data_IF_086352608670
#
_entry.id   IF_086352608670
#
_cell.length_a   1.000
_cell.length_b   1.000
_cell.length_c   1.000
_cell.angle_alpha   90.00
_cell.angle_beta   90.00
_cell.angle_gamma   90.00
#
_symmetry.space_group_name_H-M   'P 1'
#
loop_
_entity.id
_entity.type
_entity.pdbx_description
1 polymer ?
#
# COMPACT_ATOMS: atom_id res chain seq x y z
N UNK A 1 8.80 6.14 -16.63
CA UNK A 1 7.57 5.67 -17.24
C UNK A 1 7.65 4.06 -17.66
N UNK A 2 8.95 3.18 -18.10
CA UNK A 2 9.01 2.46 -19.00
C UNK A 2 8.79 1.75 -17.97
N UNK A 3 8.95 1.26 -16.59
CA UNK A 3 8.51 0.47 -15.88
C UNK A 3 6.89 0.11 -15.22
N UNK A 4 6.18 1.29 -15.62
CA UNK A 4 4.47 1.17 -16.00
C UNK A 4 4.09 0.25 -17.24
N UNK A 5 4.71 0.39 -18.63
CA UNK A 5 4.56 -0.06 -19.67
C UNK A 5 4.69 -1.64 -19.32
N UNK A 6 5.98 -1.66 -18.74
CA UNK A 6 6.02 -3.26 -18.13
C UNK A 6 5.36 -4.02 -17.56
N UNK A 7 4.72 -3.39 -16.41
CA UNK A 7 3.54 -3.52 -15.70
C UNK A 7 2.30 -4.06 -16.47
N UNK A 8 1.92 -2.93 -17.60
CA UNK A 8 0.76 -2.88 -18.33
C UNK A 8 0.97 -4.48 -19.32
N UNK A 9 1.79 -4.31 -19.92
CA UNK A 9 2.31 -5.67 -20.86
C UNK A 9 2.36 -7.15 -20.05
N UNK A 10 3.18 -7.38 -19.09
CA UNK A 10 3.52 -8.37 -18.14
C UNK A 10 1.00 -8.84 -17.72
N UNK A 11 0.87 -7.27 -17.38
CA UNK A 11 -0.95 -8.16 -16.84
C UNK A 11 -1.53 -8.20 -18.10
N UNK A 12 -1.26 -7.39 -19.57
CA UNK A 12 -2.53 -8.30 -20.91
C UNK A 12 -1.47 -9.52 -21.16
N UNK A 13 -0.65 -10.14 -20.87
CA UNK A 13 0.07 -11.39 -21.37
C UNK A 13 -1.07 -12.13 -20.65
N UNK A 14 -0.95 -11.67 -19.25
CA UNK A 14 -1.38 -12.84 -17.99
C UNK A 14 -3.24 -12.48 -18.26
N UNK A 15 -3.64 -11.61 -18.60
CA UNK A 15 -5.41 -11.08 -19.48
C UNK A 15 -5.35 -12.21 -20.79
N UNK A 16 -4.91 -11.77 -21.65
CA UNK A 16 -5.03 -12.85 -23.05
C UNK A 16 -4.20 -14.24 -22.91
N UNK A 17 -3.89 -14.95 -21.57
CA UNK A 17 -3.73 -16.17 -21.58
C UNK A 17 -2.57 -16.91 -22.58
N UNK A 18 -1.61 -15.56 -23.02
CA UNK A 18 -0.39 -16.24 -24.36
C UNK A 18 0.87 -15.09 -24.01
N UNK A 19 1.77 -15.71 -24.23
CA UNK A 19 3.26 -14.71 -23.89
C UNK A 19 3.04 -13.75 -25.56
N UNK A 20 2.95 -12.75 -25.50
CA UNK A 20 3.08 -11.90 -26.32
C UNK A 20 4.49 -11.43 -27.08
N UNK A 21 4.69 -12.27 -28.38
CA UNK A 21 6.08 -12.49 -28.96
C UNK A 21 6.71 -11.06 -29.40
N UNK A 22 5.82 -10.00 -29.31
CA UNK A 22 6.27 -8.49 -29.67
C UNK A 22 7.54 -8.23 -28.85
N UNK A 23 8.47 -7.65 -29.62
CA UNK A 23 9.38 -6.67 -29.08
C UNK A 23 8.84 -5.45 -28.52
N UNK A 24 8.90 -5.52 -26.53
CA UNK A 24 8.43 -4.53 -26.46
C UNK A 24 9.25 -2.91 -26.73
N UNK A 25 10.39 -3.03 -26.73
CA UNK A 25 10.81 -1.76 -27.04
C UNK A 25 10.73 -1.03 -28.38
N UNK A 26 9.38 -1.14 -28.88
CA UNK A 26 8.49 -0.08 -29.74
C UNK A 26 7.79 0.77 -28.77
N UNK A 27 7.61 0.42 -27.89
CA UNK A 27 6.89 1.21 -26.76
C UNK A 27 7.52 1.73 -25.53
N UNK A 28 8.87 1.72 -25.91
CA UNK A 28 9.79 2.46 -25.29
C UNK A 28 9.58 4.18 -25.50
N UNK A 29 9.40 4.96 -24.40
CA UNK A 29 9.82 6.49 -24.69
C UNK A 29 10.87 7.25 -25.11
N UNK A 30 10.58 7.88 -26.12
CA UNK A 30 11.71 8.35 -27.13
C UNK A 30 11.95 9.86 -26.90
N UNK A 31 11.47 9.91 -25.85
CA UNK A 31 11.90 11.89 -25.36
C UNK A 31 12.07 11.10 -23.42
N UNK A 32 13.09 11.81 -23.37
CA UNK A 32 13.77 12.01 -21.71
C UNK A 32 13.39 13.36 -21.57
N UNK A 33 12.40 12.85 -20.46
CA UNK A 33 12.05 14.29 -20.05
C UNK A 33 13.06 14.42 -18.67
N UNK A 34 13.55 15.67 -17.95
CA UNK A 34 13.73 16.25 -16.89
C UNK A 34 13.12 15.46 -15.57
N UNK A 35 13.65 14.82 -14.41
CA UNK A 35 13.26 14.54 -13.54
C UNK A 35 14.00 14.98 -12.01
N UNK A 36 13.57 15.34 -10.85
CA UNK A 36 14.36 15.32 -10.09
C UNK A 36 14.18 14.22 -8.84
N UNK A 37 13.59 13.20 -9.24
CA UNK A 37 13.53 11.75 -8.69
C UNK A 37 13.37 10.63 -9.47
N UNK A 38 13.70 9.57 -8.27
CA UNK A 38 12.99 8.66 -8.86
C UNK A 38 11.55 7.21 -8.88
N UNK A 39 10.93 7.00 -9.37
CA UNK A 39 9.64 6.49 -9.46
C UNK A 39 10.23 4.83 -9.62
N UNK A 40 9.90 4.11 -8.80
CA UNK A 40 10.09 2.26 -8.97
C UNK A 40 8.19 1.89 -8.91
N UNK A 41 7.90 1.39 -10.51
CA UNK A 41 6.44 0.99 -10.03
C UNK A 41 6.93 -0.77 -10.18
N UNK A 42 5.77 -1.20 -9.33
CA UNK A 42 6.00 -2.69 -9.22
C UNK A 42 4.60 -3.14 -9.10
N UNK A 43 4.20 -3.99 -9.23
CA UNK A 43 2.91 -4.77 -9.25
C UNK A 43 3.28 -5.98 -8.46
N UNK A 44 1.93 -6.71 -7.80
CA UNK A 44 1.76 -8.14 -7.07
C UNK A 44 0.16 -8.76 -7.46
N UNK A 45 0.11 -9.89 -7.36
CA UNK A 45 -0.81 -10.46 -7.88
C UNK A 45 -0.62 -12.34 -7.40
N UNK A 46 -1.26 -12.89 -6.90
CA UNK A 46 -1.44 -14.64 -6.92
C UNK A 46 -0.73 -15.09 -8.32
N UNK A 47 -0.83 -14.35 -9.51
CA UNK A 47 -0.87 -15.15 -10.79
C UNK A 47 1.09 -14.96 -11.25
N UNK A 48 1.37 -13.93 -11.03
CA UNK A 48 2.48 -13.51 -10.72
C UNK A 48 3.76 -13.76 -9.78
N UNK A 49 3.46 -13.20 -8.81
CA UNK A 49 4.16 -13.04 -7.60
C UNK A 49 3.71 -14.04 -6.28
N UNK A 50 4.49 -15.16 -6.24
CA UNK A 50 3.95 -15.98 -5.09
C UNK A 50 4.79 -15.72 -3.81
N UNK A 51 5.59 -14.86 -4.04
CA UNK A 51 6.45 -14.71 -2.66
C UNK A 51 5.57 -13.04 -2.14
N UNK A 52 4.64 -12.76 -2.49
CA UNK A 52 4.38 -11.54 -2.13
C UNK A 52 4.78 -10.06 -1.65
N UNK A 53 5.99 -9.56 -3.12
CA UNK A 53 6.62 -8.56 -3.06
C UNK A 53 6.16 -7.32 -2.53
N UNK A 54 4.76 -6.86 -2.74
CA UNK A 54 4.03 -5.43 -2.24
C UNK A 54 4.19 -5.70 -0.66
N UNK A 55 4.01 -6.60 0.48
CA UNK A 55 4.01 -7.20 1.69
C UNK A 55 5.37 -6.82 2.13
N UNK A 56 6.92 -7.23 1.34
CA UNK A 56 8.22 -6.80 1.75
C UNK A 56 8.35 -5.43 1.53
N UNK A 57 7.77 -4.54 0.60
CA UNK A 57 8.46 -3.48 -0.17
C UNK A 57 7.56 -2.55 1.44
N UNK A 58 6.34 -2.94 1.61
CA UNK A 58 5.33 -2.32 2.88
C UNK A 58 6.60 -2.30 3.99
N UNK A 59 6.37 -3.61 4.54
CA UNK A 59 6.96 -3.85 5.79
C UNK A 59 8.86 -3.46 5.77
N UNK A 60 9.60 -3.40 4.78
CA UNK A 60 10.69 -2.65 4.65
C UNK A 60 10.60 -1.16 4.90
N UNK A 61 9.30 -0.51 4.45
CA UNK A 61 9.02 1.22 4.34
C UNK A 61 8.91 1.36 6.24
N UNK A 62 8.43 0.59 6.47
CA UNK A 62 7.91 1.00 7.89
C UNK A 62 8.92 0.52 9.07
N UNK A 63 9.56 -0.26 8.71
CA UNK A 63 10.81 -0.58 9.31
C UNK A 63 11.97 0.33 9.13
N UNK A 64 12.32 0.97 8.26
CA UNK A 64 13.55 2.24 8.29
C UNK A 64 13.10 3.28 8.33
N UNK A 65 11.38 3.86 8.68
CA UNK A 65 10.84 4.99 8.63
C UNK A 65 11.61 5.30 10.19
N UNK A 66 12.23 6.26 10.48
CA UNK A 66 12.28 7.55 11.56
C UNK A 66 11.36 8.58 12.19
N UNK A 67 11.06 9.10 10.98
CA UNK A 67 10.14 10.43 11.31
C UNK A 67 8.60 10.18 11.62
N UNK A 68 8.19 9.57 10.81
CA UNK A 68 6.89 9.24 10.28
C UNK A 68 6.39 8.35 9.58
N UNK A 69 5.26 7.48 9.84
CA UNK A 69 4.52 6.71 8.38
C UNK A 69 2.91 7.16 8.50
N UNK A 70 2.29 7.67 7.55
CA UNK A 70 1.07 8.21 7.39
C UNK A 70 0.82 7.34 6.05
N UNK A 71 -0.38 6.29 6.65
CA UNK A 71 -1.07 5.48 5.64
C UNK A 71 -2.47 6.12 5.22
N UNK A 72 -2.99 6.50 4.12
CA UNK A 72 -4.21 6.00 3.93
C UNK A 72 -4.71 4.95 3.02
N UNK A 73 -5.57 4.32 3.32
CA UNK A 73 -5.78 2.84 2.89
C UNK A 73 -7.71 3.09 2.97
N UNK A 74 -8.39 2.45 2.16
CA UNK A 74 -9.71 2.10 2.11
C UNK A 74 -9.88 1.07 3.07
N UNK A 75 -9.88 0.01 3.10
CA UNK A 75 -9.57 -1.57 3.90
C UNK A 75 -8.27 -1.57 4.47
N UNK A 76 -8.15 -1.28 5.94
CA UNK A 76 -7.24 -2.25 6.89
C UNK A 76 -7.13 -3.25 6.97
N UNK A 77 -6.89 -4.38 6.22
CA UNK A 77 -6.92 -5.74 6.14
C UNK A 77 -5.30 -5.95 5.81
N UNK A 78 -4.71 -5.96 7.44
CA UNK A 78 -3.91 -6.01 7.36
C UNK A 78 -3.14 -7.42 7.81
N UNK A 79 -2.27 -8.28 8.05
CA UNK A 79 -1.81 -9.63 9.20
C UNK A 79 -1.32 -9.39 9.96
N UNK A 80 -0.46 -10.70 11.14
CA UNK A 80 -0.19 -10.22 12.27
C UNK A 80 0.89 -9.33 11.63
N UNK A 81 1.89 -9.45 10.80
CA UNK A 81 3.59 -9.32 10.67
C UNK A 81 2.61 -8.17 10.74
N UNK A 82 2.28 -7.57 9.93
CA UNK A 82 2.43 -6.14 9.51
C UNK A 82 1.89 -4.82 10.78
N UNK A 83 1.13 -5.71 11.22
CA UNK A 83 0.38 -5.27 12.93
C UNK A 83 1.43 -4.98 13.90
N UNK A 84 2.55 -5.87 13.65
CA UNK A 84 3.38 -6.12 14.88
C UNK A 84 4.40 -4.70 14.39
N UNK A 85 4.92 -4.84 13.14
CA UNK A 85 5.59 -3.68 12.33
C UNK A 85 5.41 -2.67 12.56
N UNK A 86 4.01 -2.38 12.37
CA UNK A 86 3.27 -0.71 12.24
C UNK A 86 3.44 -0.71 14.19
N UNK A 87 3.44 -1.26 15.05
CA UNK A 87 2.90 -1.77 16.19
C UNK A 87 4.66 -1.11 17.07
N UNK A 88 5.80 -1.77 16.15
CA UNK A 88 6.96 -2.10 16.88
C UNK A 88 7.73 -0.73 16.72
N UNK A 89 7.33 -0.13 15.03
CA UNK A 89 7.78 0.93 14.73
C UNK A 89 6.88 2.40 15.51
N UNK A 90 5.66 2.37 15.81
CA UNK A 90 5.02 3.33 16.58
C UNK A 90 5.92 3.46 18.18
N UNK A 91 6.16 2.21 18.64
CA UNK A 91 6.44 2.23 20.03
C UNK A 91 8.08 2.65 20.00
N UNK A 92 8.75 2.68 18.80
CA UNK A 92 10.14 2.96 19.40
C UNK A 92 10.30 4.80 18.73
N UNK A 93 8.91 5.59 18.67
CA UNK A 93 8.91 6.84 18.82
C UNK A 93 8.54 7.53 16.97
N UNK A 94 8.45 6.71 15.86
CA UNK A 94 8.04 7.39 15.01
C UNK A 94 6.35 7.57 15.35
N UNK A 95 5.87 8.61 14.39
CA UNK A 95 4.62 9.41 14.48
C UNK A 95 4.22 8.39 13.44
N UNK A 96 2.87 7.16 13.75
CA UNK A 96 2.37 6.53 13.02
C UNK A 96 0.69 6.58 12.79
N UNK A 97 0.31 7.33 11.77
CA UNK A 97 -0.99 7.37 11.33
C UNK A 97 -1.84 6.38 10.08
N UNK A 98 -2.52 6.04 10.11
CA UNK A 98 -3.92 5.34 9.52
C UNK A 98 -5.05 6.48 9.45
N UNK A 99 -4.96 6.16 8.75
CA UNK A 99 -6.60 7.34 7.80
C UNK A 99 -7.93 6.05 6.87
N UNK A 100 -8.68 6.29 7.35
CA UNK A 100 -9.30 5.11 6.67
C UNK A 100 -10.24 5.37 6.40
N UNK A 101 -11.80 5.17 5.62
CA UNK A 101 -13.04 5.75 5.30
C UNK A 101 -13.62 5.52 6.56
N UNK A 102 -14.89 6.47 6.82
CA UNK A 102 -15.55 6.29 7.41
C UNK A 102 -16.91 5.85 7.04
N UNK A 103 -16.65 6.83 5.89
CA UNK A 103 -18.41 5.26 5.19
C UNK A 103 -17.49 4.11 4.52
N UNK A 104 -18.23 3.06 4.29
CA UNK A 104 -17.91 1.65 3.92
C UNK A 104 -18.69 1.47 2.74
N UNK A 105 -18.11 0.88 1.68
CA UNK A 105 -18.73 -0.01 0.85
C UNK A 105 -19.29 -0.87 1.19
N UNK A 106 -18.66 -1.97 2.26
CA UNK A 106 -18.82 -3.11 2.70
C UNK A 106 -18.42 -3.57 4.15
N UNK A 107 -19.94 -3.41 4.58
CA UNK A 107 -20.04 -3.76 6.07
C UNK A 107 -19.17 -4.58 6.63
N UNK A 108 -18.53 -5.81 5.87
CA UNK A 108 -17.93 -6.63 6.42
C UNK A 108 -16.46 -6.51 6.42
N UNK A 109 -15.80 -5.61 5.76
CA UNK A 109 -14.39 -4.92 5.60
C UNK A 109 -14.17 -3.95 6.67
N UNK A 110 -15.30 -3.26 6.74
CA UNK A 110 -15.76 -2.42 8.22
C UNK A 110 -15.40 -3.04 9.74
N UNK A 111 -15.84 -4.73 9.85
CA UNK A 111 -15.89 -5.28 10.88
C UNK A 111 -14.17 -5.51 10.83
N UNK A 112 -13.92 -5.71 10.04
CA UNK A 112 -12.06 -6.27 9.91
C UNK A 112 -11.54 -4.98 10.61
N UNK A 113 -11.77 -3.51 9.23
CA UNK A 113 -10.77 -2.46 9.94
C UNK A 113 -11.32 -2.52 11.72
N UNK A 114 -12.59 -2.49 11.86
CA UNK A 114 -12.55 -1.87 13.76
C UNK A 114 -11.97 -2.84 14.59
N UNK A 115 -11.99 -4.34 14.16
CA UNK A 115 -11.18 -5.29 14.81
C UNK A 115 -9.27 -4.86 14.64
N UNK A 116 -8.94 -4.40 13.72
CA UNK A 116 -7.47 -4.15 13.80
C UNK A 116 -7.31 -2.54 14.70
N UNK A 117 -8.20 -1.67 14.96
CA UNK A 117 -8.08 -0.42 15.76
C UNK A 117 -7.25 -0.98 16.87
N UNK A 118 -8.05 -1.40 17.57
CA UNK A 118 -7.20 -2.25 19.48
C UNK A 118 -5.97 -2.27 19.53
N UNK A 119 -5.34 -3.13 18.66
CA UNK A 119 -4.22 -3.74 19.03
C UNK A 119 -3.27 -2.46 18.26
N UNK A 120 -3.41 -1.77 17.50
CA UNK A 120 -2.39 -0.46 17.09
C UNK A 120 -2.97 1.00 17.75
N UNK A 121 -3.72 1.07 18.75
CA UNK A 121 -4.25 2.10 19.05
C UNK A 121 -3.09 1.92 20.68
N UNK A 122 -3.67 0.75 20.74
CA UNK A 122 -2.68 0.47 22.38
C UNK A 122 -1.18 0.67 22.18
N UNK A 123 -0.58 0.38 20.73
CA UNK A 123 0.20 0.58 20.77
C UNK A 123 0.98 1.91 20.38
N UNK A 124 0.35 2.98 20.33
CA UNK A 124 0.75 4.27 20.08
C UNK A 124 0.64 4.75 18.45
N UNK A 125 -0.58 3.83 17.58
CA UNK A 125 -0.54 4.33 16.39
C UNK A 125 -1.56 4.95 16.29
N UNK A 126 -1.72 5.77 15.52
CA UNK A 126 -2.93 6.95 15.39
C UNK A 126 -3.76 6.73 14.37
N UNK A 127 -5.23 6.01 14.60
CA UNK A 127 -5.88 5.12 13.62
C UNK A 127 -6.95 7.15 13.88
N UNK A 128 -7.51 7.09 12.05
CA UNK A 128 -8.35 8.37 11.87
C UNK A 128 -9.65 7.80 11.08
N UNK A 129 -11.09 8.08 10.62
CA UNK A 129 -11.78 8.05 10.23
C UNK A 129 -11.74 8.98 9.30
N UNK A 130 -12.05 8.97 7.68
CA UNK A 130 -12.01 10.03 7.33
C UNK A 130 -13.53 10.38 6.83
N UNK A 131 -14.26 11.47 7.26
CA UNK A 131 -15.28 11.70 7.38
C UNK A 131 -15.77 13.01 6.14
N UNK A 132 -16.30 12.57 5.06
CA UNK A 132 -17.19 13.73 4.19
C UNK A 132 -17.39 14.66 4.67
N UNK A 133 -16.82 15.74 4.62
CA UNK A 133 -16.91 17.43 5.21
C UNK A 133 -15.81 17.71 6.23
N UNK A 134 -14.46 17.17 6.21
CA UNK A 134 -13.05 17.46 6.97
C UNK A 134 -12.99 17.66 8.55
N UNK A 135 -13.85 16.78 8.96
CA UNK A 135 -13.22 16.02 10.26
C UNK A 135 -12.88 14.76 10.18
N UNK A 136 -11.47 14.75 10.85
CA UNK A 136 -10.71 14.10 11.43
C UNK A 136 -11.63 13.23 12.86
N UNK A 137 -11.58 12.42 12.85
CA UNK A 137 -12.11 12.08 14.55
C UNK A 137 -11.29 10.49 14.89
N UNK A 138 -10.16 11.12 15.77
CA UNK A 138 -9.65 9.90 16.49
C UNK A 138 -10.41 8.95 17.05
N UNK A 139 -10.39 8.00 16.75
CA UNK A 139 -11.12 6.69 17.48
C UNK A 139 -10.21 6.23 18.63
N UNK A 140 -10.43 6.55 20.05
CA UNK A 140 -10.12 5.75 21.24
C UNK A 140 -10.09 4.67 21.68
#
# INVERSE_FOLDING_TARGET
MWGLTSIFLEMWEVAMGYEITTDYTVYMPTVKMPSDGFVQPFCDGPANNPNNPAEDVYTHLINKARDYVYITTPYLVIDRKMTEDLCRTARSGVDVKIVVPHIYDKWYVYMVNVANYGPLIANGVHVYEYMPGCRFVETA
#
